data_IF_113172190164
#
_entry.id   IF_113172190164
#
_cell.length_a   1.000
_cell.length_b   1.000
_cell.length_c   1.000
_cell.angle_alpha   90.00
_cell.angle_beta   90.00
_cell.angle_gamma   90.00
#
_symmetry.space_group_name_H-M   'P 1'
#
loop_
_entity.id
_entity.type
_entity.pdbx_description
1 polymer ?
#
# COMPACT_ATOMS: atom_id res chain seq x y z
N UNK A 1 -7.61 -18.25 -3.95
CA UNK A 1 -7.82 -17.20 -5.22
C UNK A 1 -8.79 -16.13 -5.22
N UNK A 2 -9.92 -16.95 -4.22
CA UNK A 2 -11.52 -16.22 -4.14
C UNK A 2 -11.35 -15.20 -3.09
N UNK A 3 -10.42 -15.36 -1.80
CA UNK A 3 -10.11 -14.90 -1.06
C UNK A 3 -9.44 -13.48 -1.43
N UNK A 4 -8.66 -13.59 -2.14
CA UNK A 4 -7.49 -12.25 -2.55
C UNK A 4 -8.70 -11.05 -3.65
N UNK A 5 -9.50 -11.82 -3.98
CA UNK A 5 -10.90 -10.69 -5.33
C UNK A 5 -11.56 -10.58 -3.94
N UNK A 6 -12.51 -11.25 -2.99
CA UNK A 6 -13.23 -10.54 -1.87
C UNK A 6 -12.62 -9.42 -1.26
N UNK A 7 -11.43 -9.62 -0.60
CA UNK A 7 -10.62 -8.79 -0.26
C UNK A 7 -10.35 -7.47 -0.66
N UNK A 8 -9.94 -7.29 -2.37
CA UNK A 8 -10.32 -6.14 -2.93
C UNK A 8 -11.27 -5.48 -2.65
N UNK A 9 -12.74 -6.18 -3.24
CA UNK A 9 -13.93 -5.79 -3.24
C UNK A 9 -14.54 -5.14 -2.00
N UNK A 10 -14.06 -5.37 -0.97
CA UNK A 10 -14.21 -5.20 0.20
C UNK A 10 -14.13 -4.02 0.51
N UNK A 11 -12.33 -3.46 0.27
CA UNK A 11 -12.06 -2.16 0.17
C UNK A 11 -12.40 -1.02 -1.05
N UNK A 12 -12.91 -1.50 -2.06
CA UNK A 12 -13.68 -0.89 -3.01
C UNK A 12 -14.84 -0.43 -2.32
N UNK A 13 -15.52 -1.12 -1.56
CA UNK A 13 -16.78 -1.08 -1.15
C UNK A 13 -16.79 -0.12 0.14
N UNK A 14 -15.44 -0.08 1.10
CA UNK A 14 -15.18 0.39 2.04
C UNK A 14 -14.76 1.87 1.56
N UNK A 15 -13.99 2.06 0.59
CA UNK A 15 -13.41 3.29 0.20
C UNK A 15 -14.92 4.06 -0.16
N UNK A 16 -15.25 3.14 -0.94
CA UNK A 16 -16.73 4.32 -1.44
C UNK A 16 -17.76 4.51 -0.24
N UNK A 17 -17.60 3.90 0.84
CA UNK A 17 -18.21 4.08 1.82
C UNK A 17 -18.09 5.22 2.61
N UNK A 18 -16.50 5.46 2.87
CA UNK A 18 -15.80 6.31 3.82
C UNK A 18 -15.44 7.42 2.97
N UNK A 19 -15.78 7.53 1.65
CA UNK A 19 -15.66 8.69 0.42
C UNK A 19 -16.50 9.54 1.02
N UNK A 20 -18.34 9.54 1.03
CA UNK A 20 -19.12 10.30 1.52
C UNK A 20 -18.98 10.55 2.98
N UNK A 21 -18.20 10.09 3.40
CA UNK A 21 -18.85 10.31 5.70
C UNK A 21 -17.73 11.23 5.67
N UNK A 22 -18.24 12.71 5.71
CA UNK A 22 -17.50 13.78 6.61
C UNK A 22 -17.59 14.04 7.78
N UNK A 23 -16.44 13.27 8.13
CA UNK A 23 -16.27 13.60 9.89
C UNK A 23 -15.23 15.28 9.85
N UNK A 24 -15.33 15.54 10.79
CA UNK A 24 -14.22 17.04 11.64
C UNK A 24 -12.85 16.34 11.82
N UNK A 25 -12.10 17.23 11.81
CA UNK A 25 -10.52 16.88 11.50
C UNK A 25 -10.47 16.48 13.15
N UNK A 26 -11.09 16.36 14.27
CA UNK A 26 -10.81 16.54 15.62
C UNK A 26 -11.72 15.37 15.96
N UNK A 27 -12.80 14.72 15.22
CA UNK A 27 -13.54 13.57 15.25
C UNK A 27 -12.60 12.61 14.35
N UNK A 28 -12.00 13.00 13.23
CA UNK A 28 -11.15 11.58 12.73
C UNK A 28 -9.99 11.19 13.55
N UNK A 29 -9.40 12.37 14.22
CA UNK A 29 -7.61 12.14 15.28
C UNK A 29 -8.78 11.42 16.37
N UNK A 30 -9.80 11.74 17.19
CA UNK A 30 -10.05 11.33 18.11
C UNK A 30 -10.45 9.68 18.28
N UNK A 31 -10.95 9.58 16.99
CA UNK A 31 -11.49 8.22 16.54
C UNK A 31 -10.76 7.40 15.97
N UNK A 32 -9.75 7.97 15.01
CA UNK A 32 -8.83 7.55 14.42
C UNK A 32 -7.50 6.88 14.90
N UNK A 33 -6.75 7.64 15.81
CA UNK A 33 -5.92 7.87 16.49
C UNK A 33 -5.91 5.97 17.52
N UNK A 34 -6.78 5.95 18.16
CA UNK A 34 -6.70 4.75 18.88
C UNK A 34 -7.25 3.89 18.08
N UNK A 35 -7.86 3.71 17.39
CA UNK A 35 -8.18 3.02 16.15
C UNK A 35 -7.20 2.20 15.51
N UNK A 36 -6.39 3.05 15.08
CA UNK A 36 -4.71 2.64 14.31
C UNK A 36 -3.84 2.25 15.29
N UNK A 37 -4.02 2.67 16.48
CA UNK A 37 -3.26 1.66 17.45
C UNK A 37 -3.65 0.71 18.30
N UNK A 38 -4.46 0.60 18.01
CA UNK A 38 -5.48 -0.79 18.65
C UNK A 38 -4.85 -1.96 17.33
N UNK A 39 -5.24 -1.74 15.58
CA UNK A 39 -4.96 -2.11 14.84
C UNK A 39 -3.37 -2.56 14.94
N UNK A 40 -2.33 -1.69 14.80
CA UNK A 40 -0.90 -1.96 15.29
C UNK A 40 -0.48 -2.90 16.65
N UNK A 41 -1.03 -2.43 17.75
CA UNK A 41 -0.82 -3.37 18.67
C UNK A 41 -1.33 -4.64 18.47
N UNK A 42 -2.17 -4.64 17.92
CA UNK A 42 -2.63 -6.17 17.37
C UNK A 42 -1.82 -7.00 16.19
N UNK A 43 -1.68 -5.89 15.39
CA UNK A 43 -0.78 -6.84 14.62
C UNK A 43 0.85 -6.87 15.02
N UNK A 44 1.65 -6.28 15.56
CA UNK A 44 2.58 -6.29 16.33
C UNK A 44 3.05 -7.60 17.66
N UNK A 45 2.16 -7.57 18.11
CA UNK A 45 1.61 -8.79 19.33
C UNK A 45 1.16 -9.91 18.84
N UNK A 46 0.59 -9.76 17.86
CA UNK A 46 0.00 -11.13 17.01
C UNK A 46 1.20 -11.29 15.78
N UNK A 47 2.21 -11.16 15.32
CA UNK A 47 3.28 -11.14 14.78
C UNK A 47 3.96 -11.58 15.61
N UNK A 48 4.45 -11.08 16.74
CA UNK A 48 5.38 -11.59 17.88
C UNK A 48 5.19 -13.15 18.35
N UNK A 49 3.73 -12.86 18.85
CA UNK A 49 3.14 -14.47 19.97
C UNK A 49 3.68 -15.66 18.16
N UNK A 50 3.04 -15.03 17.32
CA UNK A 50 3.58 -16.39 16.14
C UNK A 50 4.83 -16.60 15.46
N UNK A 51 5.54 -15.59 16.16
CA UNK A 51 7.53 -16.28 15.31
C UNK A 51 8.08 -16.67 17.21
N UNK A 52 6.91 -16.81 17.84
CA UNK A 52 7.70 -17.82 19.07
C UNK A 52 7.16 -19.05 19.50
N UNK A 53 6.43 -19.58 18.10
CA UNK A 53 5.78 -20.64 17.84
C UNK A 53 6.94 -21.60 17.51
N UNK A 54 7.31 -22.91 17.68
CA UNK A 54 8.48 -23.71 16.98
C UNK A 54 7.84 -24.25 16.09
N UNK A 55 6.63 -24.42 15.31
CA UNK A 55 6.06 -24.78 13.96
C UNK A 55 5.64 -23.89 13.10
N UNK A 56 5.94 -22.27 13.35
CA UNK A 56 5.26 -21.33 13.40
C UNK A 56 5.83 -21.55 11.40
N UNK A 57 4.61 -21.53 10.29
CA UNK A 57 4.53 -21.73 9.11
C UNK A 57 4.01 -20.50 8.53
N UNK A 58 4.41 -19.81 7.12
CA UNK A 58 4.75 -18.12 6.73
C UNK A 58 3.07 -18.23 6.52
N UNK A 59 2.01 -18.72 6.31
CA UNK A 59 0.84 -18.70 5.96
C UNK A 59 0.24 -18.40 7.35
N UNK A 60 0.86 -18.49 8.74
CA UNK A 60 0.48 -18.40 10.22
C UNK A 60 1.21 -16.83 10.55
N UNK A 61 2.13 -16.52 9.68
CA UNK A 61 2.88 -15.21 10.01
C UNK A 61 2.03 -13.77 9.37
N UNK A 62 1.60 -14.29 7.85
CA UNK A 62 0.74 -13.55 7.33
C UNK A 62 -0.72 -13.29 8.05
N UNK A 63 -1.13 -13.91 8.80
CA UNK A 63 -2.55 -14.02 9.33
C UNK A 63 -2.82 -12.17 10.12
N UNK A 64 -1.80 -11.80 10.43
CA UNK A 64 -1.66 -10.72 11.24
C UNK A 64 -1.65 -9.45 10.33
N UNK A 65 -1.01 -9.62 9.00
CA UNK A 65 -0.68 -8.88 7.80
C UNK A 65 -1.18 -8.32 7.07
N UNK A 66 -2.10 -9.71 6.46
CA UNK A 66 -2.96 -9.66 5.89
C UNK A 66 -3.68 -8.73 5.00
N UNK A 67 -3.71 -8.23 4.29
CA UNK A 67 -4.87 -6.73 3.86
C UNK A 67 -6.16 -6.81 4.44
N UNK A 68 -6.56 -8.27 3.80
CA UNK A 68 -7.81 -8.69 4.92
C UNK A 68 -8.63 -8.30 6.39
N UNK A 69 -7.51 -8.61 7.19
CA UNK A 69 -7.34 -8.76 8.64
C UNK A 69 -7.99 -7.41 8.94
N UNK A 70 -8.76 -7.85 9.93
CA UNK A 70 -9.39 -6.70 10.70
C UNK A 70 -8.65 -5.68 11.27
N UNK A 71 -7.24 -6.05 11.79
CA UNK A 71 -6.74 -5.62 12.01
C UNK A 71 -6.24 -4.16 11.42
N UNK A 72 -5.67 -4.55 10.31
CA UNK A 72 -4.82 -3.68 8.64
C UNK A 72 -6.58 -3.33 8.11
N UNK A 73 -7.52 -3.26 8.25
CA UNK A 73 -8.92 -2.41 8.02
C UNK A 73 -8.83 -1.41 8.60
N UNK A 74 -8.85 -1.13 10.20
CA UNK A 74 -8.82 -0.69 11.26
C UNK A 74 -7.78 0.38 11.33
N UNK A 75 -6.72 -0.23 10.80
CA UNK A 75 -5.05 0.74 10.11
C UNK A 75 -5.47 1.71 8.94
N UNK A 76 -6.65 1.11 7.94
CA UNK A 76 -6.49 2.18 6.59
C UNK A 76 -7.27 2.66 6.76
N UNK A 77 -8.48 3.12 7.22
CA UNK A 77 -9.75 3.45 8.12
C UNK A 77 -9.10 4.76 8.01
N UNK A 78 -8.63 5.47 9.43
CA UNK A 78 -8.11 6.52 9.51
C UNK A 78 -7.40 6.89 8.78
N UNK A 79 -6.24 6.73 8.22
CA UNK A 79 -5.39 6.35 7.00
C UNK A 79 -5.88 7.41 6.17
N UNK A 80 -7.19 6.36 5.31
CA UNK A 80 -7.48 7.17 4.48
C UNK A 80 -8.69 8.42 4.94
N UNK A 81 -9.34 8.43 5.66
CA UNK A 81 -9.76 9.67 6.47
C UNK A 81 -8.83 11.11 6.62
N UNK A 82 -7.56 10.38 7.29
CA UNK A 82 -6.48 12.04 7.25
C UNK A 82 -6.25 12.58 5.98
N UNK A 83 -6.10 11.21 4.64
CA UNK A 83 -5.66 11.34 3.24
C UNK A 83 -6.25 12.41 2.47
N UNK A 84 -7.77 12.41 3.05
CA UNK A 84 -9.29 12.67 2.26
C UNK A 84 -8.99 14.17 2.56
N UNK A 85 -8.57 14.54 4.21
CA UNK A 85 -8.79 15.97 4.83
C UNK A 85 -6.75 17.12 3.91
N UNK A 86 -6.03 16.22 3.08
CA UNK A 86 -4.92 16.82 2.91
C UNK A 86 -5.31 17.63 1.42
N UNK A 87 -5.11 18.89 1.69
CA UNK A 87 -5.47 19.94 0.39
C UNK A 87 -4.10 20.35 -0.16
N UNK A 88 -3.63 19.52 -1.13
CA UNK A 88 -2.31 19.99 -1.78
C UNK A 88 -2.70 20.94 -2.89
N UNK A 89 -2.11 22.19 -2.12
CA UNK A 89 -2.29 23.71 -3.12
C UNK A 89 -0.84 23.50 -4.12
N UNK A 90 0.52 22.90 -3.83
CA UNK A 90 1.15 22.50 -5.07
C UNK A 90 0.71 21.85 -5.93
N UNK A 91 0.55 23.22 -7.26
CA UNK A 91 0.32 22.09 -8.70
C UNK A 91 1.47 21.00 -8.82
N UNK A 92 2.75 21.12 -9.07
CA UNK A 92 3.88 20.14 -9.26
C UNK A 92 3.66 19.05 -8.24
N UNK A 93 3.06 19.32 -6.92
CA UNK A 93 2.58 17.92 -6.34
C UNK A 93 1.31 17.11 -6.87
N UNK A 94 0.25 18.17 -7.28
CA UNK A 94 -0.78 17.82 -7.74
C UNK A 94 -0.35 16.97 -9.11
N UNK A 95 0.60 17.31 -9.76
CA UNK A 95 0.62 16.43 -11.20
C UNK A 95 1.18 15.52 -10.93
N UNK A 96 2.30 15.11 -9.61
CA UNK A 96 2.82 14.18 -9.78
C UNK A 96 2.18 13.36 -8.87
N UNK A 97 1.15 13.38 -8.03
CA UNK A 97 0.24 12.43 -7.37
C UNK A 97 -0.85 12.14 -8.74
N UNK A 98 -1.23 12.77 -9.65
CA UNK A 98 -2.14 12.80 -10.69
C UNK A 98 -1.23 11.25 -11.70
N UNK A 99 -0.01 11.88 -11.53
CA UNK A 99 0.70 10.62 -12.25
C UNK A 99 0.96 9.51 -11.85
N UNK A 100 0.97 9.43 -10.48
CA UNK A 100 0.96 8.25 -9.91
C UNK A 100 -0.15 8.06 -9.48
N UNK A 101 -1.38 8.15 -9.98
CA UNK A 101 -2.72 7.83 -9.62
C UNK A 101 -2.78 6.79 -11.42
N UNK A 102 -2.56 7.72 -12.18
CA UNK A 102 -2.76 7.11 -13.61
C UNK A 102 -1.39 5.90 -13.93
N UNK A 103 -0.27 5.74 -12.93
CA UNK A 103 0.53 4.84 -13.18
C UNK A 103 0.27 3.74 -11.72
N UNK A 104 -0.57 3.44 -10.92
CA UNK A 104 -0.26 3.28 -9.62
C UNK A 104 -0.84 1.78 -10.22
N UNK A 105 -1.75 1.78 -10.70
CA UNK A 105 -2.17 0.09 -11.78
C UNK A 105 -0.89 -0.66 -12.36
N UNK A 106 -0.41 0.10 -12.79
CA UNK A 106 1.38 -0.55 -13.57
C UNK A 106 1.73 -0.91 -12.82
N UNK A 107 2.31 0.05 -11.49
CA UNK A 107 3.31 -0.25 -10.60
C UNK A 107 2.76 -1.44 -10.06
N UNK A 108 1.75 -1.79 -9.54
CA UNK A 108 1.24 -2.73 -8.74
C UNK A 108 1.76 -3.99 -9.07
N UNK A 109 1.11 -4.20 -11.28
CA UNK A 109 1.69 -4.98 -11.39
C UNK A 109 3.27 -5.47 -11.76
N UNK A 110 3.93 -4.57 -12.10
CA UNK A 110 5.43 -5.25 -11.96
C UNK A 110 6.18 -4.85 -10.95
N UNK A 111 6.09 -4.30 -10.08
CA UNK A 111 6.65 -4.02 -8.75
C UNK A 111 7.28 -5.80 -8.13
N UNK A 112 6.40 -6.51 -8.39
CA UNK A 112 7.00 -7.70 -7.65
C UNK A 112 8.23 -8.50 -8.43
N UNK A 113 8.24 -8.33 -10.10
CA UNK A 113 9.22 -8.44 -10.30
C UNK A 113 10.86 -7.61 -10.11
N UNK A 114 10.48 -6.44 -8.95
CA UNK A 114 11.90 -5.92 -8.85
C UNK A 114 12.03 -5.81 -7.67
N UNK A 115 11.36 -6.12 -6.75
CA UNK A 115 11.30 -6.65 -5.05
C UNK A 115 12.64 -7.47 -4.85
N UNK A 116 12.68 -8.47 -5.59
CA UNK A 116 13.66 -9.22 -5.35
C UNK A 116 15.34 -9.01 -5.61
N UNK A 117 15.38 -8.55 -6.70
CA UNK A 117 16.56 -7.55 -7.44
C UNK A 117 16.91 -6.22 -6.47
N UNK A 118 15.86 -5.78 -5.82
CA UNK A 118 15.60 -4.57 -5.07
C UNK A 118 16.35 -4.89 -3.75
N UNK A 119 16.04 -5.89 -3.17
CA UNK A 119 16.65 -6.30 -1.51
C UNK A 119 18.06 -6.98 -1.72
N UNK A 120 18.21 -7.80 -3.17
CA UNK A 120 19.95 -7.97 -3.13
C UNK A 120 20.45 -6.66 -3.67
N UNK A 121 20.33 -5.97 -3.93
CA UNK A 121 21.12 -4.37 -4.17
C UNK A 121 21.13 -3.77 -2.81
N UNK A 122 20.37 -3.93 -1.97
CA UNK A 122 20.45 -2.89 -0.42
C UNK A 122 21.16 -3.53 -0.28
N UNK A 123 21.34 -4.85 0.10
CA UNK A 123 21.70 -5.97 1.11
C UNK A 123 23.82 -5.59 0.67
N UNK A 124 23.63 -5.41 -0.65
CA UNK A 124 25.14 -5.17 -1.04
C UNK A 124 25.77 -3.36 -0.30
N UNK A 125 24.85 -2.85 -0.08
CA UNK A 125 25.40 -1.65 0.34
C UNK A 125 25.68 -1.59 2.00
N UNK A 126 25.77 -3.02 2.56
CA UNK A 126 26.20 -2.81 4.09
C UNK A 126 25.36 -1.96 5.12
N UNK A 127 24.10 -1.73 4.71
CA UNK A 127 23.19 -0.66 5.35
C UNK A 127 22.47 -1.70 6.72
N UNK A 128 22.35 -0.83 8.44
CA UNK A 128 21.61 -1.79 9.26
C UNK A 128 19.71 -2.38 8.83
N UNK A 129 19.76 -3.97 8.92
CA UNK A 129 18.80 -4.38 8.48
C UNK A 129 17.38 -3.56 8.44
N UNK A 130 17.23 -3.06 9.57
CA UNK A 130 15.75 -2.52 9.85
C UNK A 130 15.52 -1.33 8.43
N UNK A 131 16.38 -0.90 7.76
CA UNK A 131 16.69 0.18 7.16
C UNK A 131 16.49 0.05 5.28
N UNK A 132 17.25 -1.51 5.48
CA UNK A 132 17.11 -2.33 4.24
C UNK A 132 15.98 -2.42 3.47
N UNK A 133 14.87 -2.62 5.03
CA UNK A 133 13.82 -2.81 4.01
C UNK A 133 13.11 -1.80 3.33
N UNK A 134 12.56 -0.75 4.11
CA UNK A 134 12.27 0.46 3.45
C UNK A 134 12.85 0.95 2.51
N UNK A 135 14.29 1.10 2.09
CA UNK A 135 15.30 1.54 0.98
C UNK A 135 14.63 0.53 -0.05
N UNK A 136 14.57 -0.62 0.04
CA UNK A 136 14.21 -1.59 -0.77
C UNK A 136 13.17 -1.43 -1.48
N UNK A 137 12.43 -1.42 -0.67
CA UNK A 137 10.61 -0.45 -1.25
C UNK A 137 10.25 0.09 -2.44
N UNK A 138 11.24 1.36 -1.38
CA UNK A 138 11.83 2.38 -2.03
C UNK A 138 12.34 2.50 -3.48
N UNK A 139 13.13 1.36 -3.78
CA UNK A 139 14.14 1.57 -4.86
C UNK A 139 13.00 0.41 -5.86
N UNK A 140 12.36 -0.51 -5.10
CA UNK A 140 11.32 -1.13 -6.32
C UNK A 140 10.21 -0.77 -6.73
N UNK A 141 10.00 0.57 -5.60
CA UNK A 141 8.70 1.51 -6.21
C UNK A 141 9.15 2.35 -7.51
N UNK A 142 10.24 2.45 -7.58
CA UNK A 142 10.79 4.26 -8.43
C UNK A 142 11.14 3.32 -9.58
N UNK A 143 11.76 2.37 -9.43
CA UNK A 143 12.14 1.32 -10.49
C UNK A 143 10.90 1.09 -11.38
N UNK A 144 9.40 0.62 -11.23
CA UNK A 144 8.67 -0.05 -11.41
C UNK A 144 7.54 1.15 -11.63
N UNK A 145 7.58 2.60 -11.07
CA UNK A 145 7.30 3.52 -11.71
C UNK A 145 7.47 4.18 -13.03
N UNK A 146 9.34 4.18 -12.93
CA UNK A 146 9.88 4.67 -14.08
C UNK A 146 9.40 4.14 -15.15
N UNK A 147 9.57 2.86 -15.07
CA UNK A 147 9.52 1.60 -16.67
C UNK A 147 7.63 2.48 -16.55
N UNK A 148 6.66 2.18 -15.80
CA UNK A 148 5.51 2.68 -16.41
C UNK A 148 5.31 3.55 -16.96
N UNK A 149 6.19 4.46 -16.62
CA UNK A 149 6.23 6.27 -16.98
C UNK A 149 6.58 6.32 -18.45
N UNK A 150 7.83 5.61 -18.56
CA UNK A 150 8.74 5.01 -19.92
C UNK A 150 7.86 4.45 -21.26
N UNK A 151 7.15 3.43 -20.74
CA UNK A 151 5.67 2.45 -21.35
C UNK A 151 4.44 3.30 -21.56
N UNK A 152 4.29 4.28 -20.68
CA UNK A 152 3.23 5.47 -20.95
C UNK A 152 3.65 6.19 -22.00
N UNK A 153 4.81 7.11 -22.42
CA UNK A 153 5.52 7.90 -23.11
C UNK A 153 5.18 7.28 -24.87
N UNK A 154 5.65 5.98 -24.76
CA UNK A 154 5.64 4.75 -26.10
C UNK A 154 4.89 5.50 -26.96
N UNK A 155 3.47 5.21 -26.38
CA UNK A 155 1.90 5.63 -27.08
C UNK A 155 1.15 4.69 -26.89
N UNK A 156 0.52 4.43 -28.24
CA UNK A 156 -0.74 4.11 -28.05
C UNK A 156 -0.37 2.59 -28.00
N UNK A 157 0.36 1.73 -28.11
CA UNK A 157 0.38 0.44 -27.63
C UNK A 157 0.27 0.43 -26.03
N UNK A 158 0.62 1.27 -24.97
CA UNK A 158 0.75 1.14 -23.80
C UNK A 158 -0.34 1.33 -23.69
N UNK A 159 -1.49 2.31 -24.07
CA UNK A 159 -2.98 2.48 -23.94
C UNK A 159 -3.78 1.26 -23.66
N UNK A 160 -3.06 0.41 -24.42
CA UNK A 160 -4.15 -1.31 -24.71
C UNK A 160 -3.39 -1.97 -23.72
N UNK A 161 -2.35 -2.12 -23.20
CA UNK A 161 -1.79 -2.58 -22.25
C UNK A 161 -2.32 -2.15 -20.62
N UNK A 162 -2.08 -1.27 -20.79
CA UNK A 162 -2.44 0.21 -19.42
C UNK A 162 -4.11 0.25 -19.15
N UNK A 163 -4.82 0.15 -20.49
CA UNK A 163 -6.07 0.90 -20.49
C UNK A 163 -7.38 0.29 -20.25
N UNK A 164 -6.73 -0.70 -19.06
CA UNK A 164 -8.21 -1.37 -18.44
C UNK A 164 -8.55 -0.43 -17.47
N UNK A 165 -8.07 0.56 -17.53
CA UNK A 165 -7.93 1.62 -16.69
C UNK A 165 -9.36 2.82 -16.97
N UNK A 166 -9.76 2.53 -18.16
CA UNK A 166 -11.09 3.47 -18.73
C UNK A 166 -12.71 2.43 -18.38
N UNK A 167 -12.83 2.82 -17.38
CA UNK A 167 -14.26 2.60 -17.14
C UNK A 167 -14.68 3.75 -15.63
#
# INVERSE_FOLDING_TARGET
MLYAFAGFNGYLLLGHYLKDLDWSLKKTLAIGIPMFVVGYVVTFFGFRYMTALPDCTDEMLELFFTYCSLNVVMMTIPVFMLAKKVNVRSERVRKALANLTVCGFGVYMIHYFFTGPSVVLVRTLNIPIPLQIPIAAIVAFLVSWLIVNLVNRIGKPAKYILSLIHI
#
